data_IF_437095426285
#
_entry.id   IF_437095426285
#
_cell.length_a   1.000
_cell.length_b   1.000
_cell.length_c   1.000
_cell.angle_alpha   90.00
_cell.angle_beta   90.00
_cell.angle_gamma   90.00
#
_symmetry.space_group_name_H-M   'P 1'
#
loop_
_entity.id
_entity.type
_entity.pdbx_description
1 polymer ?
#
# COMPACT_ATOMS: atom_id res chain seq x y z
N UNK A 1 -11.68 -9.13 -9.59
CA UNK A 1 -10.41 -7.96 -9.53
C UNK A 1 -10.80 -6.48 -9.65
N UNK A 2 -11.90 -6.73 -10.47
CA UNK A 2 -12.41 -5.21 -11.36
C UNK A 2 -13.34 -4.58 -9.63
N UNK A 3 -14.39 -5.42 -9.17
CA UNK A 3 -14.67 -4.83 -7.66
C UNK A 3 -13.78 -4.10 -6.76
N UNK A 4 -12.71 -5.40 -6.89
CA UNK A 4 -12.22 -4.84 -5.61
C UNK A 4 -11.42 -3.34 -5.97
N UNK A 5 -10.70 -3.62 -7.26
CA UNK A 5 -10.34 -2.15 -8.01
C UNK A 5 -11.40 -0.78 -8.05
N UNK A 6 -12.49 -1.23 -8.57
CA UNK A 6 -13.72 -0.08 -8.49
C UNK A 6 -13.21 0.37 -7.13
N UNK A 7 -13.65 -0.29 -5.48
CA UNK A 7 -13.80 0.09 -4.52
C UNK A 7 -12.25 0.78 -4.02
N UNK A 8 -11.22 0.43 -4.23
CA UNK A 8 -10.14 1.18 -3.77
C UNK A 8 -9.89 2.72 -4.87
N UNK A 9 -9.91 2.55 -5.85
CA UNK A 9 -10.57 4.02 -6.48
C UNK A 9 -11.52 4.65 -5.60
N UNK A 10 -12.82 4.79 -5.73
CA UNK A 10 -13.94 4.87 -4.76
C UNK A 10 -13.39 5.81 -3.76
N UNK A 11 -12.28 4.77 -2.42
CA UNK A 11 -11.85 5.21 -1.76
C UNK A 11 -10.28 6.01 -1.93
N UNK A 12 -10.38 6.38 -3.35
CA UNK A 12 -9.07 7.23 -3.52
C UNK A 12 -7.78 6.46 -3.37
N UNK A 13 -8.10 5.46 -3.57
CA UNK A 13 -6.77 4.67 -3.72
C UNK A 13 -6.31 4.54 -4.92
N UNK A 14 -4.72 4.91 -5.75
CA UNK A 14 -4.54 4.15 -7.21
C UNK A 14 -4.01 3.17 -7.18
N UNK A 15 -4.87 2.32 -7.68
CA UNK A 15 -4.57 0.79 -7.97
C UNK A 15 -4.27 0.86 -9.29
N UNK A 16 -3.39 -0.25 -9.48
CA UNK A 16 -2.90 -1.06 -10.83
C UNK A 16 -2.87 -2.70 -10.75
N UNK A 17 -3.32 -3.15 -12.05
CA UNK A 17 -2.73 -4.50 -12.07
C UNK A 17 -1.14 -5.11 -12.17
N UNK A 18 -0.82 -6.19 -11.23
CA UNK A 18 0.17 -6.47 -10.44
C UNK A 18 0.81 -7.96 -11.24
N UNK A 19 2.54 -7.77 -11.95
CA UNK A 19 3.15 -9.20 -12.28
C UNK A 19 3.36 -9.56 -11.00
N UNK A 20 3.06 -11.20 -10.88
CA UNK A 20 3.55 -11.39 -9.23
C UNK A 20 4.71 -11.90 -9.13
N UNK A 21 5.20 -12.42 -10.70
CA UNK A 21 6.58 -13.08 -10.21
C UNK A 21 7.98 -11.42 -10.06
N UNK A 22 7.58 -10.38 -10.73
CA UNK A 22 8.03 -9.07 -10.92
C UNK A 22 7.96 -8.15 -9.62
N UNK A 23 6.48 -8.59 -9.06
CA UNK A 23 6.46 -7.21 -8.17
C UNK A 23 6.56 -5.80 -8.57
N UNK A 24 5.64 -5.48 -9.39
CA UNK A 24 5.80 -4.22 -10.34
C UNK A 24 4.13 -4.18 -11.04
N UNK A 25 4.54 -3.30 -11.26
CA UNK A 25 2.62 -3.13 -11.91
C UNK A 25 2.95 -3.29 -13.66
N UNK A 26 1.75 -3.89 -13.86
CA UNK A 26 2.02 -4.41 -15.39
C UNK A 26 1.63 -3.45 -16.26
N UNK A 27 1.26 -2.63 -15.96
CA UNK A 27 0.37 -1.26 -16.85
C UNK A 27 2.03 -0.83 -17.51
N UNK A 28 1.78 -0.67 -19.01
CA UNK A 28 3.44 0.27 -19.57
C UNK A 28 3.18 1.86 -18.93
N UNK A 29 4.25 2.36 -19.01
CA UNK A 29 4.00 4.01 -18.35
C UNK A 29 3.62 3.67 -17.30
N UNK A 30 3.09 3.22 -16.05
CA UNK A 30 3.13 3.14 -14.70
C UNK A 30 3.18 4.51 -13.78
N UNK A 31 4.08 4.71 -14.24
CA UNK A 31 4.99 6.13 -13.59
C UNK A 31 3.96 7.37 -13.39
N UNK A 32 3.30 7.32 -14.53
CA UNK A 32 2.22 8.64 -15.28
C UNK A 32 1.19 8.30 -13.92
N UNK A 33 0.82 7.02 -13.08
CA UNK A 33 -0.20 7.21 -12.07
C UNK A 33 0.41 7.48 -10.96
N UNK A 34 1.63 7.77 -11.16
CA UNK A 34 2.05 8.48 -9.44
C UNK A 34 1.73 9.74 -8.88
N UNK A 35 1.43 10.18 -10.19
CA UNK A 35 0.67 11.94 -10.57
C UNK A 35 -0.91 11.76 -10.64
N UNK A 36 -1.56 10.94 -11.04
CA UNK A 36 -3.19 10.80 -11.33
C UNK A 36 -3.54 9.09 -10.91
N UNK A 37 -5.12 9.40 -10.80
CA UNK A 37 -6.36 8.23 -10.32
C UNK A 37 -6.27 7.53 -11.96
N UNK A 38 -5.90 6.18 -12.16
CA UNK A 38 -6.35 5.40 -13.24
C UNK A 38 -8.41 5.86 -13.60
N UNK A 39 -8.48 6.28 -15.02
CA UNK A 39 -9.90 6.35 -14.79
C UNK A 39 -11.02 4.95 -14.85
N UNK A 40 -11.63 4.86 -14.39
CA UNK A 40 -13.06 3.70 -13.98
C UNK A 40 -12.57 2.81 -15.05
N UNK A 41 -13.10 3.24 -16.49
CA UNK A 41 -12.59 2.71 -17.70
C UNK A 41 -11.60 1.31 -17.98
N UNK A 42 -10.17 2.63 -17.50
CA UNK A 42 -9.03 1.85 -18.05
C UNK A 42 -9.11 1.04 -16.55
N UNK A 43 -9.48 1.20 -15.29
CA UNK A 43 -9.33 0.34 -14.26
C UNK A 43 -10.34 -1.17 -14.95
N UNK A 44 -11.69 -0.92 -15.20
CA UNK A 44 -11.93 -2.29 -15.79
C UNK A 44 -11.45 -2.58 -17.36
N UNK A 45 -10.66 -2.40 -17.67
CA UNK A 45 -10.14 -2.81 -19.07
C UNK A 45 -9.13 -3.42 -18.29
N UNK A 46 -8.36 -3.08 -17.24
CA UNK A 46 -7.40 -3.57 -17.07
C UNK A 46 -7.38 -4.90 -15.98
N UNK A 47 -8.66 -4.59 -15.27
CA UNK A 47 -8.76 -5.45 -14.34
C UNK A 47 -9.85 -6.63 -14.73
N UNK A 48 -9.74 -6.75 -15.84
CA UNK A 48 -10.91 -7.88 -16.75
C UNK A 48 -10.19 -9.27 -16.37
N UNK A 49 -8.65 -9.22 -16.99
CA UNK A 49 -8.05 -10.66 -16.61
C UNK A 49 -7.16 -10.41 -15.91
N UNK A 50 -6.73 -9.49 -14.91
CA UNK A 50 -5.83 -9.52 -13.68
C UNK A 50 -5.52 -10.85 -13.02
N UNK A 51 -4.65 -11.18 -11.93
CA UNK A 51 -4.81 -11.91 -11.18
C UNK A 51 -4.31 -11.24 -9.90
N UNK A 52 -3.38 -10.12 -10.12
CA UNK A 52 -2.96 -9.77 -8.88
C UNK A 52 -3.39 -7.82 -8.91
N UNK A 53 -3.14 -7.18 -8.17
CA UNK A 53 -3.55 -5.66 -7.57
C UNK A 53 -2.41 -5.21 -6.78
N UNK A 54 -1.77 -4.29 -7.39
CA UNK A 54 -0.77 -3.35 -6.47
C UNK A 54 -1.94 -1.59 -6.04
N UNK A 55 -1.33 -1.11 -4.96
CA UNK A 55 -1.49 0.17 -4.67
C UNK A 55 -0.04 1.42 -4.82
N UNK A 56 -0.74 2.39 -5.76
CA UNK A 56 0.79 3.45 -5.77
C UNK A 56 0.20 4.00 -4.58
N UNK A 57 1.31 4.00 -3.37
CA UNK A 57 1.01 4.53 -2.04
C UNK A 57 1.57 6.60 -2.36
N UNK A 58 1.40 6.93 -1.62
CA UNK A 58 1.54 8.78 -1.61
C UNK A 58 0.82 9.64 -2.23
N UNK A 59 0.87 10.69 -2.25
CA UNK A 59 0.20 11.84 -2.35
C UNK A 59 -0.94 11.51 -3.96
N UNK A 60 -0.88 10.82 -4.52
CA UNK A 60 -1.70 10.10 -5.36
C UNK A 60 -2.84 9.45 -4.45
N UNK A 61 -2.79 8.60 -3.64
CA UNK A 61 -3.41 8.05 -3.13
C UNK A 61 -3.83 8.54 -1.47
N UNK A 62 -4.04 9.93 -1.41
CA UNK A 62 -4.36 10.94 -0.53
C UNK A 62 -3.34 10.55 1.04
N UNK A 63 -1.75 10.90 0.50
CA UNK A 63 -1.01 10.67 1.49
C UNK A 63 -1.01 9.36 2.12
N UNK A 64 -1.26 8.39 1.36
CA UNK A 64 -1.06 6.91 2.28
C UNK A 64 0.24 6.53 2.42
N UNK A 65 0.61 6.52 3.10
CA UNK A 65 2.18 5.63 3.61
C UNK A 65 1.99 4.53 4.28
N UNK A 66 2.38 3.38 3.70
CA UNK A 66 2.88 2.03 4.41
C UNK A 66 4.07 1.78 4.91
N UNK A 67 4.23 1.06 6.32
CA UNK A 67 5.48 0.57 6.72
C UNK A 67 5.65 -1.05 6.38
N UNK A 68 6.57 -1.05 5.91
CA UNK A 68 6.75 -2.79 5.45
C UNK A 68 7.39 -3.29 6.08
N UNK A 69 7.10 -4.08 7.33
CA UNK A 69 7.90 -5.06 7.63
C UNK A 69 8.11 -6.20 7.67
N UNK A 70 9.64 -6.76 7.01
CA UNK A 70 10.42 -7.25 6.30
C UNK A 70 10.84 -8.37 7.30
N UNK A 71 11.34 -9.41 7.11
CA UNK A 71 11.76 -10.78 8.09
C UNK A 71 11.33 -11.51 8.55
N UNK A 72 10.05 -11.28 8.50
CA UNK A 72 8.58 -12.54 9.23
C UNK A 72 8.34 -11.08 10.23
N UNK A 73 8.35 -9.93 10.15
CA UNK A 73 7.87 -9.21 11.20
C UNK A 73 8.17 -9.03 12.31
N UNK A 74 9.75 -9.50 12.35
CA UNK A 74 10.05 -9.71 14.25
C UNK A 74 9.92 -8.73 14.55
N UNK A 75 10.31 -6.97 14.00
CA UNK A 75 10.27 -5.85 14.74
C UNK A 75 8.66 -5.45 15.11
N UNK A 76 8.03 -6.24 14.57
CA UNK A 76 6.38 -5.56 14.55
C UNK A 76 5.62 -5.29 15.91
N UNK A 77 5.47 -6.57 17.08
CA UNK A 77 5.38 -6.73 17.90
C UNK A 77 5.72 -5.23 19.19
N UNK A 78 7.12 -5.35 19.18
CA UNK A 78 7.95 -4.19 19.68
C UNK A 78 7.10 -2.79 19.15
N UNK A 79 7.02 -2.71 17.95
CA UNK A 79 6.32 -1.15 17.21
C UNK A 79 5.51 -0.97 17.13
N UNK A 80 4.17 -1.97 17.50
CA UNK A 80 3.14 -1.91 17.53
C UNK A 80 2.81 -1.23 19.12
N UNK A 81 3.24 -1.99 20.42
CA UNK A 81 3.18 -2.11 21.79
C UNK A 81 3.69 -0.30 22.06
N UNK A 82 4.69 -0.01 20.86
CA UNK A 82 5.10 1.61 21.43
C UNK A 82 4.07 2.49 21.08
N UNK A 83 3.34 2.19 19.82
CA UNK A 83 2.87 3.27 19.30
C UNK A 83 1.51 3.28 20.06
N UNK A 84 1.07 2.01 20.58
CA UNK A 84 -0.46 1.54 21.26
C UNK A 84 -0.13 2.36 22.73
N UNK A 85 1.10 2.46 23.31
CA UNK A 85 1.38 3.51 24.46
C UNK A 85 1.24 4.57 23.93
N UNK A 86 2.03 5.25 23.40
CA UNK A 86 1.57 6.71 22.79
C UNK A 86 0.04 7.17 22.39
N UNK A 87 -0.14 6.08 21.63
CA UNK A 87 -2.05 6.76 20.84
C UNK A 87 -2.78 5.19 20.72
N UNK A 88 -4.15 4.67 22.12
CA UNK A 88 -4.02 3.22 21.77
C UNK A 88 -5.09 3.30 20.52
N UNK A 89 -5.92 4.82 20.25
CA UNK A 89 -6.51 4.48 19.41
C UNK A 89 -6.10 4.44 18.33
N UNK A 90 -5.31 5.35 18.00
CA UNK A 90 -4.45 5.56 16.57
C UNK A 90 -3.94 3.91 16.55
N UNK A 91 -2.95 3.14 17.75
CA UNK A 91 -3.19 2.04 17.10
C UNK A 91 -4.06 0.89 17.31
N UNK A 92 -5.03 1.20 16.95
CA UNK A 92 -5.95 0.27 17.15
C UNK A 92 -7.12 0.21 15.79
N UNK A 93 -6.67 1.86 14.87
CA UNK A 93 -7.28 2.43 13.34
C UNK A 93 -6.69 1.69 12.31
N UNK A 94 -4.76 1.36 12.72
CA UNK A 94 -4.15 1.14 11.85
C UNK A 94 -4.50 0.04 10.86
N UNK A 95 -4.76 -0.17 9.51
CA UNK A 95 -4.98 -0.86 8.74
C UNK A 95 -3.80 -2.13 8.48
N UNK A 96 -3.86 -3.36 9.37
CA UNK A 96 -2.35 -4.76 9.06
C UNK A 96 -2.88 -5.66 8.45
N UNK A 97 -1.99 -5.94 7.18
CA UNK A 97 -2.03 -7.25 6.61
C UNK A 97 -0.69 -7.89 6.55
N UNK A 98 -0.83 -8.63 6.63
CA UNK A 98 -0.22 -10.01 6.46
C UNK A 98 0.59 -10.28 4.89
N UNK A 99 1.87 -10.27 4.49
CA UNK A 99 2.53 -10.29 3.61
C UNK A 99 2.74 -11.74 2.96
N UNK A 100 3.24 -12.56 1.83
CA UNK A 100 3.22 -13.61 1.30
C UNK A 100 4.29 -14.33 2.07
N UNK A 101 6.03 -13.56 2.23
CA UNK A 101 6.62 -13.98 3.42
C UNK A 101 6.71 -13.55 5.07
N UNK A 102 5.39 -13.83 5.33
CA UNK A 102 5.11 -13.73 6.71
C UNK A 102 5.63 -12.38 7.35
N UNK A 103 5.91 -11.27 6.58
CA UNK A 103 6.03 -9.88 6.74
C UNK A 103 4.49 -9.33 7.21
N UNK A 104 4.46 -7.68 7.63
CA UNK A 104 3.14 -7.08 7.83
C UNK A 104 3.25 -6.19 6.98
N UNK A 105 2.10 -5.65 6.43
CA UNK A 105 2.30 -3.84 5.81
C UNK A 105 1.29 -3.65 7.21
N UNK A 106 1.46 -2.02 7.10
CA UNK A 106 1.18 -1.40 8.12
C UNK A 106 0.66 -0.19 7.11
N UNK A 107 -0.54 0.15 6.91
CA UNK A 107 -1.54 1.26 5.76
C UNK A 107 -1.66 2.40 6.96
N UNK A 108 -1.62 3.84 6.73
CA UNK A 108 -2.04 4.44 7.18
C UNK A 108 -1.74 5.57 6.31
N UNK A 109 -2.24 6.66 6.85
CA UNK A 109 -2.62 8.23 5.66
C UNK A 109 -2.58 9.42 6.90
N UNK A 110 -1.10 10.13 6.18
CA UNK A 110 -0.80 11.75 6.81
C UNK A 110 -2.09 12.26 6.15
N UNK A 111 -2.33 13.11 7.20
CA UNK A 111 -2.54 14.70 6.53
C UNK A 111 -1.48 15.58 6.44
N UNK A 112 -0.43 15.26 6.63
CA UNK A 112 0.74 16.06 6.29
C UNK A 112 1.56 15.40 4.82
N UNK A 113 2.03 16.28 4.02
CA UNK A 113 2.87 15.57 2.77
C UNK A 113 3.92 14.58 3.78
N UNK A 114 3.89 13.86 2.50
CA UNK A 114 5.24 12.33 3.32
C UNK A 114 6.47 12.47 2.53
N UNK A 115 7.65 12.09 3.41
CA UNK A 115 9.02 12.28 2.67
C UNK A 115 8.89 10.77 1.54
N UNK A 116 8.71 9.89 1.71
CA UNK A 116 8.90 8.72 0.61
C UNK A 116 9.56 7.79 1.19
N UNK A 117 10.05 7.17 0.41
CA UNK A 117 10.75 5.83 0.65
C UNK A 117 11.97 5.80 1.31
N UNK A 118 12.08 5.59 2.75
CA UNK A 118 13.28 5.14 3.80
C UNK A 118 13.12 4.01 4.52
N UNK A 119 14.30 3.79 4.48
CA UNK A 119 14.78 2.02 5.34
C UNK A 119 14.77 2.79 6.52
N UNK A 120 14.13 2.54 8.02
CA UNK A 120 13.96 2.85 9.49
C UNK A 120 14.89 1.91 9.93
N UNK A 121 14.87 0.78 9.10
CA UNK A 121 15.62 -0.42 10.35
C UNK A 121 15.97 -1.16 9.82
N UNK A 122 17.53 -2.26 9.45
CA UNK A 122 18.44 -3.08 9.14
C UNK A 122 18.88 -3.61 9.89
N UNK A 123 19.45 -4.79 9.48
CA UNK A 123 20.23 -6.02 10.25
C UNK A 123 21.82 -5.48 9.88
N UNK A 124 22.49 -5.31 10.65
CA UNK A 124 23.85 -5.11 10.99
C UNK A 124 24.80 -6.33 10.33
#
# INVERSE_FOLDING_TARGET
>A
MIETATSYLQAGLCCLPAMLDEKRPAVPGWKTYQKRLPTPKQAQTWFADSQAICVLTGSVSGNLEMIDFDHSAELFDRWYAMVAAEDPQLASSLVIERSQSAGKHVVYRCQEAIGGNRKLAQRT
#
